data_IF_710327204272
#
_entry.id   IF_710327204272
#
_cell.length_a   1.000
_cell.length_b   1.000
_cell.length_c   1.000
_cell.angle_alpha   90.00
_cell.angle_beta   90.00
_cell.angle_gamma   90.00
#
_symmetry.space_group_name_H-M   'P 1'
#
loop_
_entity.id
_entity.type
_entity.pdbx_description
1 polymer ?
#
# COMPACT_ATOMS: atom_id res chain seq x y z
N UNK A 1 -17.96 -9.54 -5.22
CA UNK A 1 -17.85 -8.17 -5.06
C UNK A 1 -17.15 -6.87 -5.38
N UNK A 2 -15.41 -7.55 -4.88
CA UNK A 2 -14.32 -6.97 -5.70
C UNK A 2 -14.20 -6.59 -7.16
N UNK A 3 -14.68 -7.65 -8.07
CA UNK A 3 -14.94 -7.88 -9.30
C UNK A 3 -15.53 -6.57 -10.13
N UNK A 4 -16.61 -5.89 -9.47
CA UNK A 4 -17.21 -5.05 -10.15
C UNK A 4 -16.26 -3.57 -9.53
N UNK A 5 -15.01 -3.72 -9.37
CA UNK A 5 -14.44 -2.35 -8.52
C UNK A 5 -13.30 -2.90 -9.54
N UNK A 6 -12.63 -4.05 -10.33
CA UNK A 6 -11.63 -4.16 -11.29
C UNK A 6 -11.90 -2.96 -12.40
N UNK A 7 -10.83 -2.45 -12.69
CA UNK A 7 -11.13 -1.54 -14.34
C UNK A 7 -12.25 -0.28 -13.86
N UNK A 8 -12.56 -0.31 -12.66
CA UNK A 8 -13.01 1.17 -12.48
C UNK A 8 -12.79 2.55 -12.50
N UNK A 9 -13.07 3.81 -13.00
CA UNK A 9 -12.59 4.72 -13.25
C UNK A 9 -12.02 5.44 -12.01
N UNK A 10 -12.51 4.94 -11.04
CA UNK A 10 -12.67 5.35 -9.32
C UNK A 10 -11.64 4.60 -8.86
N UNK A 11 -11.32 3.26 -9.02
CA UNK A 11 -9.32 2.19 -8.87
C UNK A 11 -8.68 2.63 -9.44
N UNK A 12 -8.97 3.37 -10.86
CA UNK A 12 -7.32 3.76 -11.56
C UNK A 12 -7.24 5.33 -10.44
N UNK A 13 -8.03 6.56 -10.80
CA UNK A 13 -7.66 7.19 -9.67
C UNK A 13 -7.07 7.12 -8.53
N UNK A 14 -7.91 6.25 -7.71
CA UNK A 14 -7.36 5.84 -6.42
C UNK A 14 -5.87 5.67 -6.76
N UNK A 15 -5.48 4.26 -7.20
CA UNK A 15 -4.63 3.57 -7.61
C UNK A 15 -3.33 4.93 -7.94
N UNK A 16 -3.72 5.72 -8.57
CA UNK A 16 -2.92 7.15 -9.21
C UNK A 16 -2.32 7.78 -8.05
N UNK A 17 -3.55 8.34 -7.61
CA UNK A 17 -3.14 8.50 -5.76
C UNK A 17 -2.22 8.04 -5.00
N UNK A 18 -2.40 6.75 -4.89
CA UNK A 18 -1.54 6.01 -3.97
C UNK A 18 -0.22 6.22 -4.42
N UNK A 19 0.23 5.76 -5.56
CA UNK A 19 1.47 5.87 -6.64
C UNK A 19 2.26 7.14 -6.31
N UNK A 20 1.40 7.98 -6.71
CA UNK A 20 2.10 9.52 -6.58
C UNK A 20 2.73 9.68 -5.36
N UNK A 21 2.48 9.37 -4.18
CA UNK A 21 2.80 9.38 -2.65
C UNK A 21 3.96 8.69 -2.58
N UNK A 22 4.42 7.93 -3.50
CA UNK A 22 5.47 6.75 -3.24
C UNK A 22 6.70 6.91 -3.92
N UNK A 23 6.51 8.40 -5.16
CA UNK A 23 7.81 9.20 -5.50
C UNK A 23 8.40 7.87 -6.29
N UNK A 24 9.75 8.43 -6.60
CA UNK A 24 10.80 7.87 -7.39
C UNK A 24 11.21 6.45 -7.14
N UNK A 25 11.04 6.15 -5.91
CA UNK A 25 11.38 4.94 -5.33
C UNK A 25 10.24 3.80 -5.37
N UNK A 26 9.36 4.38 -5.44
CA UNK A 26 8.08 3.66 -5.56
C UNK A 26 7.80 2.49 -7.02
N UNK A 27 7.23 1.17 -6.62
CA UNK A 27 7.18 0.38 -7.58
C UNK A 27 5.68 0.85 -8.56
N UNK A 28 5.34 0.73 -9.87
CA UNK A 28 4.00 0.76 -10.56
C UNK A 28 2.48 0.10 -9.79
N UNK A 29 2.06 0.77 -9.54
CA UNK A 29 0.99 -0.06 -9.01
C UNK A 29 -0.59 0.33 -9.91
N UNK A 30 -0.87 0.96 -10.49
CA UNK A 30 -2.03 0.80 -11.86
C UNK A 30 -1.57 0.07 -12.72
N UNK A 31 -1.72 -1.49 -12.51
CA UNK A 31 -1.22 -2.75 -13.43
C UNK A 31 -2.69 -2.91 -13.54
N UNK A 32 -3.38 -3.49 -14.73
CA UNK A 32 -4.38 -4.09 -14.94
C UNK A 32 -4.94 -5.60 -14.13
N UNK A 33 -6.17 -5.39 -13.59
CA UNK A 33 -6.54 -6.50 -12.67
C UNK A 33 -6.14 -6.24 -10.67
N UNK A 34 -5.70 -5.00 -10.86
CA UNK A 34 -5.38 -4.53 -9.55
C UNK A 34 -6.49 -3.74 -8.70
N UNK A 35 -6.76 -4.04 -7.61
CA UNK A 35 -7.67 -3.07 -6.78
C UNK A 35 -7.55 -2.69 -5.72
N UNK A 36 -7.76 -1.47 -5.40
CA UNK A 36 -7.32 -1.27 -3.97
C UNK A 36 -8.20 -1.36 -3.08
N UNK A 37 -8.91 -2.23 -1.97
CA UNK A 37 -9.57 -2.83 -0.88
C UNK A 37 -9.78 -2.03 -0.12
N UNK A 38 -8.89 -1.22 0.72
CA UNK A 38 -8.39 -0.67 1.57
C UNK A 38 -7.50 0.01 1.93
N UNK A 39 -7.32 1.30 2.54
CA UNK A 39 -6.24 1.91 2.71
C UNK A 39 -6.31 2.55 4.50
N UNK A 40 -5.23 2.79 5.31
CA UNK A 40 -5.34 3.29 6.37
C UNK A 40 -3.95 3.73 7.43
N UNK A 41 -3.94 3.90 8.74
CA UNK A 41 -2.90 3.46 9.28
C UNK A 41 -3.06 2.17 10.47
N UNK A 42 -1.12 1.73 10.20
CA UNK A 42 -1.59 0.76 11.38
C UNK A 42 -0.26 1.21 12.14
N UNK A 43 -0.81 -0.05 13.61
CA UNK A 43 0.61 0.49 14.47
C UNK A 43 1.82 -0.64 13.89
N UNK A 44 2.88 -0.35 13.39
CA UNK A 44 3.63 -1.66 13.48
C UNK A 44 4.58 -1.67 14.82
N UNK A 45 4.06 -2.88 15.63
CA UNK A 45 4.63 -3.46 16.39
C UNK A 45 6.14 -3.58 16.43
N UNK A 46 7.14 -2.91 17.13
CA UNK A 46 8.62 -2.92 16.98
C UNK A 46 8.93 -3.35 18.28
N UNK A 47 10.35 -3.99 18.77
CA UNK A 47 10.93 -4.53 19.46
C UNK A 47 11.28 -3.18 21.04
N UNK A 48 11.41 -1.97 20.28
CA UNK A 48 11.51 -0.49 21.05
C UNK A 48 10.12 -0.08 21.58
N UNK A 49 9.91 0.82 19.83
CA UNK A 49 8.25 1.47 20.01
C UNK A 49 7.72 1.63 19.16
N UNK A 50 6.49 0.90 19.31
CA UNK A 50 5.74 0.95 18.05
C UNK A 50 5.80 2.10 17.15
N UNK A 51 5.50 2.09 15.98
CA UNK A 51 5.48 2.99 15.16
C UNK A 51 4.39 2.83 14.13
N UNK A 52 3.67 4.36 13.59
CA UNK A 52 2.81 4.30 12.55
C UNK A 52 3.00 4.33 11.62
N UNK A 53 2.12 3.56 10.74
CA UNK A 53 2.52 3.34 8.95
C UNK A 53 1.24 3.51 8.11
N UNK A 54 1.27 4.16 6.90
CA UNK A 54 0.38 4.06 6.50
C UNK A 54 0.30 2.87 5.46
N UNK A 55 -0.78 2.27 5.19
CA UNK A 55 -0.67 0.81 3.98
C UNK A 55 -1.83 1.13 3.45
N UNK A 56 -1.95 -0.01 2.11
CA UNK A 56 -2.61 0.28 1.05
C UNK A 56 -2.72 -1.40 0.93
N UNK A 57 -3.95 -2.08 1.00
CA UNK A 57 -4.16 -3.24 0.96
C UNK A 57 -5.09 -3.55 -0.84
N UNK A 58 -4.24 -4.14 -1.74
CA UNK A 58 -4.58 -4.49 -2.86
C UNK A 58 -5.11 -6.05 -2.81
N UNK A 59 -6.06 -6.27 -3.95
CA UNK A 59 -5.92 -7.54 -3.68
C UNK A 59 -4.86 -8.51 -3.77
N UNK A 60 -3.97 -8.19 -4.26
CA UNK A 60 -2.73 -8.90 -4.48
C UNK A 60 -1.11 -8.87 -3.94
N UNK A 61 -1.17 -7.55 -2.96
CA UNK A 61 -0.05 -6.95 -2.89
C UNK A 61 -0.98 -5.79 -1.45
N UNK A 62 -0.53 -6.08 -0.51
CA UNK A 62 -0.09 -5.10 0.65
C UNK A 62 1.41 -4.08 0.38
N UNK A 63 0.66 -2.69 0.66
CA UNK A 63 1.91 -2.01 0.43
C UNK A 63 1.65 -1.11 1.98
N UNK A 64 3.18 -0.94 2.48
CA UNK A 64 3.14 -0.48 3.83
C UNK A 64 4.56 0.59 3.74
N UNK A 65 4.31 2.15 4.73
CA UNK A 65 5.69 3.08 4.42
C UNK A 65 5.12 3.58 5.45
N UNK A 66 6.40 4.58 5.81
CA UNK A 66 6.22 5.71 6.50
C UNK A 66 5.21 6.77 6.39
N UNK A 67 4.96 7.48 7.45
CA UNK A 67 3.36 8.03 7.01
C UNK A 67 4.67 9.63 6.74
N UNK A 68 4.73 10.41 5.78
CA UNK A 68 5.22 12.16 5.93
C UNK A 68 3.86 12.95 6.27
N UNK A 69 3.45 13.55 7.58
CA UNK A 69 2.65 14.30 7.79
C UNK A 69 1.91 15.69 7.20
N UNK A 70 3.53 15.90 6.30
CA UNK A 70 3.84 17.52 5.79
C UNK A 70 3.31 17.19 3.91
N UNK A 71 2.78 16.54 3.16
CA UNK A 71 1.90 16.63 2.10
C UNK A 71 3.10 15.48 1.43
N UNK A 72 3.02 14.76 0.35
CA UNK A 72 3.74 13.91 -0.76
C UNK A 72 4.49 13.64 -1.06
N UNK A 73 5.05 12.02 0.19
CA UNK A 73 6.53 11.10 -0.56
C UNK A 73 6.03 11.02 1.11
N UNK A 74 5.81 9.00 0.49
CA UNK A 74 6.26 8.04 1.41
C UNK A 74 7.32 7.43 1.04
N UNK A 75 8.69 7.39 2.15
CA UNK A 75 10.25 7.34 1.52
C UNK A 75 10.16 5.84 1.45
N UNK A 76 10.34 5.29 2.02
CA UNK A 76 10.15 3.75 2.29
C UNK A 76 8.63 2.88 2.11
N UNK A 77 8.74 2.33 0.82
CA UNK A 77 7.37 1.12 0.74
C UNK A 77 7.98 -0.27 0.78
N UNK A 78 7.80 -0.93 1.66
CA UNK A 78 7.46 -2.39 1.76
C UNK A 78 6.74 -3.25 1.05
N UNK A 79 6.71 -4.05 -0.01
CA UNK A 79 5.60 -4.74 -0.59
C UNK A 79 5.36 -5.97 -0.09
N UNK A 80 4.16 -6.64 -0.15
CA UNK A 80 4.40 -8.13 0.54
C UNK A 80 3.09 -8.87 -0.61
N UNK A 81 3.35 -9.56 -1.21
CA UNK A 81 2.51 -10.62 -1.81
C UNK A 81 1.63 -11.53 -1.25
N UNK A 82 0.25 -11.25 -1.23
CA UNK A 82 -0.80 -11.88 -0.38
C UNK A 82 -1.04 -13.47 -0.86
N UNK A 83 -0.29 -13.92 -1.97
CA UNK A 83 -0.13 -15.24 -2.68
C UNK A 83 1.05 -16.39 -1.48
N UNK A 84 1.72 -15.90 -0.70
CA UNK A 84 1.83 -16.22 0.74
C UNK A 84 1.67 -15.39 2.10
N UNK A 85 0.66 -16.36 2.22
CA UNK A 85 -0.03 -15.35 3.84
C UNK A 85 1.30 -15.99 5.20
N UNK A 86 2.07 -15.41 5.22
CA UNK A 86 3.41 -15.10 5.95
C UNK A 86 3.59 -14.38 6.41
N UNK A 87 2.92 -13.18 6.55
CA UNK A 87 3.69 -11.72 7.03
C UNK A 87 5.12 -11.89 7.81
N UNK A 88 6.20 -12.27 7.56
CA UNK A 88 7.16 -12.53 8.21
C UNK A 88 8.17 -10.99 7.25
N UNK A 89 8.23 -10.50 8.51
CA UNK A 89 9.47 -9.18 8.05
C UNK A 89 10.43 -10.06 8.94
N UNK A 90 11.25 -11.34 7.93
CA UNK A 90 12.32 -11.65 8.19
C UNK A 90 13.42 -10.25 9.01
N UNK A 91 14.15 -10.76 9.82
CA UNK A 91 15.40 -9.46 10.25
C UNK A 91 16.30 -8.91 9.12
#
# INVERSE_FOLDING_TARGET
>A
MVDKLVNSEANTRRIAMVESCFGSSGQPLGVPGRVLVGEGVLTKMCRKKPKTRQFFLFNDILVYGNIIINKKKIQQATYHSTRRSQIRKFR
#
